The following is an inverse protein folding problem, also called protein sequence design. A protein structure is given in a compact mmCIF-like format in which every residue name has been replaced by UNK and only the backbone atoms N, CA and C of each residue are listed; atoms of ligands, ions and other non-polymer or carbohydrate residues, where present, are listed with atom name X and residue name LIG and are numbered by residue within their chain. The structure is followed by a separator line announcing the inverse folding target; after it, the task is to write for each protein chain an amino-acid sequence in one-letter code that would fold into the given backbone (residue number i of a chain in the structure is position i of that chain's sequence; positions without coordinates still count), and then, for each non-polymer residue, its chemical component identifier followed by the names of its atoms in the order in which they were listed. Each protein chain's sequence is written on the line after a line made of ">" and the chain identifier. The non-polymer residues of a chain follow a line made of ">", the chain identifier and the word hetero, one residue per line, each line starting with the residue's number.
data_IF_448372035922
#
_entry.id   IF_448372035922
#
_cell.length_a   1.000
_cell.length_b   1.000
_cell.length_c   1.000
_cell.angle_alpha   90.00
_cell.angle_beta   90.00
_cell.angle_gamma   90.00
#
_symmetry.space_group_name_H-M   'P 1'
#
loop_
_entity.id
_entity.type
_entity.pdbx_description
1 polymer ?
#
# COMPACT_ATOMS: atom_id res chain seq x y z
N UNK A 1 9.93 14.60 31.36
CA UNK A 1 9.46 16.38 31.46
C UNK A 1 10.68 17.02 30.42
N UNK A 2 10.30 17.23 29.31
CA UNK A 2 11.28 18.50 28.67
C UNK A 2 10.03 19.22 27.89
N UNK A 3 10.62 20.23 28.33
CA UNK A 3 9.44 21.41 27.67
C UNK A 3 10.24 22.30 26.15
N UNK A 4 9.66 22.40 25.19
CA UNK A 4 10.35 22.76 24.03
C UNK A 4 9.35 24.16 24.45
N UNK A 5 10.49 25.32 24.02
CA UNK A 5 9.82 27.21 24.30
C UNK A 5 9.48 27.08 22.70
N UNK A 6 8.56 28.55 23.11
CA UNK A 6 7.60 29.22 22.23
C UNK A 6 8.04 30.60 21.15
N UNK A 7 7.81 30.30 20.01
CA UNK A 7 7.46 31.54 19.37
C UNK A 7 8.03 32.54 19.18
N UNK A 8 8.76 32.99 17.50
CA UNK A 8 8.80 34.28 17.26
C UNK A 8 8.40 34.60 15.93
N UNK A 9 7.26 34.99 15.93
CA UNK A 9 6.39 35.90 14.42
C UNK A 9 8.20 36.93 13.66
N UNK A 10 7.61 36.76 12.42
CA UNK A 10 7.90 38.30 12.12
C UNK A 10 7.18 38.26 10.59
N UNK A 11 6.19 39.61 10.44
CA UNK A 11 5.81 40.11 9.51
C UNK A 11 6.87 41.00 9.03
N UNK A 12 6.94 41.15 7.81
CA UNK A 12 7.67 41.82 7.21
C UNK A 12 6.68 42.31 5.57
N UNK A 13 6.71 43.50 6.18
CA UNK A 13 5.44 44.48 5.18
C UNK A 13 6.22 45.07 3.80
N UNK A 14 5.21 44.90 2.37
CA UNK A 14 4.89 45.65 1.02
C UNK A 14 5.46 46.72 1.15
N UNK A 15 6.60 46.78 0.30
CA UNK A 15 6.30 48.34 -0.64
C UNK A 15 6.25 48.38 -2.20
N UNK A 16 5.60 48.31 -2.75
CA UNK A 16 5.16 48.72 -4.54
C UNK A 16 5.71 50.19 -4.90
N UNK A 17 6.26 49.62 -5.87
CA UNK A 17 7.18 50.90 -6.54
C UNK A 17 6.43 51.03 -7.97
N UNK A 18 5.84 51.71 -8.35
CA UNK A 18 5.03 52.20 -9.74
C UNK A 18 6.56 52.75 -10.57
N UNK A 19 6.32 52.51 -11.53
CA UNK A 19 7.39 53.31 -12.77
C UNK A 19 7.10 53.09 -14.32
N UNK A 20 6.76 54.22 -14.96
CA UNK A 20 6.20 54.33 -15.64
C UNK A 20 6.93 53.65 -17.05
N UNK A 21 6.46 53.66 -18.26
CA UNK A 21 7.16 53.17 -19.62
C UNK A 21 7.35 54.76 -20.52
N UNK A 22 8.44 54.05 -21.35
CA UNK A 22 8.11 55.07 -22.58
C UNK A 22 8.12 53.47 -23.86
N UNK A 23 6.55 53.91 -24.40
CA UNK A 23 6.75 53.08 -25.75
C UNK A 23 7.71 53.54 -27.16
N UNK A 24 8.17 52.55 -27.36
CA UNK A 24 8.78 52.15 -28.67
C UNK A 24 8.28 51.38 -29.44
N UNK A 25 8.00 51.92 -30.43
CA UNK A 25 7.10 51.39 -31.60
C UNK A 25 8.54 50.33 -32.76
N UNK A 26 8.08 49.02 -32.41
CA UNK A 26 8.80 48.01 -33.07
C UNK A 26 8.15 47.21 -34.33
N UNK A 27 8.80 46.99 -35.71
CA UNK A 27 8.56 46.72 -37.03
C UNK A 27 7.76 45.61 -37.09
N UNK A 28 6.68 45.49 -37.34
CA UNK A 28 5.82 44.06 -37.83
C UNK A 28 6.82 43.24 -38.66
N UNK A 29 7.80 42.27 -38.08
CA UNK A 29 8.51 41.06 -39.04
C UNK A 29 7.03 40.05 -38.80
N UNK A 30 6.57 39.53 -39.95
CA UNK A 30 5.68 38.25 -40.69
C UNK A 30 6.44 37.69 -40.21
N UNK A 31 6.35 36.85 -38.86
CA UNK A 31 7.07 35.98 -38.44
C UNK A 31 6.20 34.27 -38.97
N UNK A 32 6.58 33.31 -40.11
CA UNK A 32 5.34 32.36 -40.68
C UNK A 32 5.13 31.64 -39.41
N UNK A 33 3.72 31.13 -39.46
CA UNK A 33 3.04 29.74 -38.54
C UNK A 33 3.96 28.95 -38.25
N UNK A 34 5.04 28.68 -37.49
CA UNK A 34 6.03 27.29 -37.10
C UNK A 34 4.61 26.35 -36.84
N UNK A 35 4.72 25.36 -37.25
CA UNK A 35 3.57 23.91 -36.85
C UNK A 35 3.79 23.87 -35.35
N UNK A 36 3.06 24.28 -34.76
CA UNK A 36 3.27 23.34 -33.47
C UNK A 36 3.09 21.81 -33.79
N UNK A 37 4.04 21.45 -33.09
CA UNK A 37 3.98 19.44 -33.07
C UNK A 37 2.96 19.32 -32.52
N UNK A 38 2.12 18.91 -32.82
CA UNK A 38 0.89 18.31 -31.80
C UNK A 38 1.40 17.48 -30.23
N UNK A 39 1.31 18.13 -29.38
CA UNK A 39 1.36 17.36 -28.22
C UNK A 39 1.28 16.17 -28.34
N UNK A 40 1.82 15.23 -27.65
CA UNK A 40 1.68 13.62 -26.99
C UNK A 40 0.60 13.39 -27.07
N UNK A 41 -0.43 12.49 -27.03
CA UNK A 41 -1.93 12.49 -26.66
C UNK A 41 -1.56 11.90 -25.52
N UNK A 42 -2.38 12.83 -23.85
CA UNK A 42 -1.92 11.90 -22.49
C UNK A 42 -2.35 10.93 -22.78
N UNK A 43 -0.48 10.44 -21.90
CA UNK A 43 -0.47 8.63 -21.67
C UNK A 43 -1.60 8.59 -21.14
N UNK A 44 -1.81 7.31 -21.68
CA UNK A 44 -3.17 6.57 -21.05
C UNK A 44 -2.94 5.98 -19.75
N UNK A 45 -3.36 6.55 -18.66
CA UNK A 45 -2.62 6.00 -17.05
C UNK A 45 -3.29 4.75 -17.15
N UNK A 46 -2.56 4.04 -16.23
CA UNK A 46 -2.85 2.01 -16.01
C UNK A 46 -2.75 1.63 -14.91
N UNK A 47 -2.82 0.50 -14.52
CA UNK A 47 -2.71 -0.04 -13.21
C UNK A 47 -1.49 0.26 -12.67
N UNK A 48 -0.10 -0.10 -13.38
CA UNK A 48 1.26 0.21 -13.19
C UNK A 48 1.39 1.54 -12.43
N UNK A 49 0.89 2.68 -13.13
CA UNK A 49 1.20 3.77 -12.55
C UNK A 49 0.09 3.92 -10.93
N UNK A 50 -0.87 3.17 -10.62
CA UNK A 50 -1.86 3.25 -9.64
C UNK A 50 -0.95 2.20 -8.49
N UNK A 51 -0.18 1.41 -8.88
CA UNK A 51 0.44 0.83 -8.29
C UNK A 51 2.31 1.50 -7.69
N UNK A 52 2.73 2.64 -9.08
CA UNK A 52 3.58 3.35 -8.76
C UNK A 52 3.37 4.20 -7.89
N UNK A 53 2.44 5.01 -7.72
CA UNK A 53 1.42 5.91 -7.11
C UNK A 53 1.84 5.39 -5.18
N UNK A 54 0.83 4.04 -5.29
CA UNK A 54 1.18 2.89 -4.00
C UNK A 54 2.44 2.93 -3.46
N UNK A 55 3.22 2.45 -4.16
CA UNK A 55 4.59 2.34 -3.43
C UNK A 55 5.22 3.32 -3.29
N UNK A 56 5.19 4.34 -4.07
CA UNK A 56 5.87 6.07 -3.31
C UNK A 56 4.91 6.27 -2.72
N UNK A 57 3.63 5.93 -1.63
CA UNK A 57 3.05 6.55 -0.35
C UNK A 57 2.15 6.77 -0.67
N UNK A 58 1.85 7.74 -2.13
CA UNK A 58 0.58 8.55 -2.49
C UNK A 58 -0.42 7.82 -2.30
N UNK A 59 -1.04 6.68 -1.30
CA UNK A 59 -1.99 6.21 -1.14
C UNK A 59 -3.61 6.76 -1.59
N UNK A 60 -3.97 7.74 -1.56
CA UNK A 60 -4.93 8.47 -1.66
C UNK A 60 -5.16 8.50 -3.25
N UNK A 61 -4.20 9.20 -3.84
CA UNK A 61 -3.80 9.04 -5.46
C UNK A 61 -3.76 7.19 -6.17
N UNK A 62 -3.25 6.89 -5.58
CA UNK A 62 -3.51 5.36 -5.91
C UNK A 62 -5.01 4.60 -6.31
N UNK A 63 -5.44 4.65 -4.97
CA UNK A 63 -6.92 4.46 -4.72
C UNK A 63 -7.85 5.51 -5.69
N UNK A 64 -7.47 6.33 -6.14
CA UNK A 64 -8.52 7.52 -7.06
C UNK A 64 -8.30 6.69 -8.08
N UNK A 65 -6.70 6.64 -8.37
CA UNK A 65 -6.57 6.07 -10.36
C UNK A 65 -6.91 4.71 -10.28
N UNK A 66 -7.04 3.35 -9.38
CA UNK A 66 -7.45 2.26 -9.42
C UNK A 66 -8.97 2.75 -9.69
N UNK A 67 -9.89 3.65 -8.70
CA UNK A 67 -11.30 3.36 -9.41
C UNK A 67 -11.41 3.87 -10.65
N UNK A 68 -10.97 5.25 -11.20
CA UNK A 68 -11.05 5.46 -12.34
C UNK A 68 -10.73 4.38 -13.49
N UNK A 69 -9.60 3.39 -13.25
CA UNK A 69 -9.42 2.39 -14.13
C UNK A 69 -10.44 1.58 -14.07
N UNK A 70 -11.32 1.06 -13.45
CA UNK A 70 -12.36 -0.02 -12.97
C UNK A 70 -12.51 -0.18 -14.31
N UNK A 71 -12.84 -1.67 -14.67
CA UNK A 71 -13.39 -1.86 -15.94
C UNK A 71 -14.02 -3.39 -15.78
N UNK A 72 -15.55 -3.89 -16.76
CA UNK A 72 -16.13 -5.08 -16.25
C UNK A 72 -14.53 -5.57 -16.58
N UNK A 73 -15.16 -6.98 -15.75
CA UNK A 73 -14.59 -8.45 -15.28
C UNK A 73 -13.27 -8.29 -14.81
N UNK A 74 -12.40 -9.39 -15.21
CA UNK A 74 -11.37 -9.46 -14.47
C UNK A 74 -10.23 -8.69 -14.21
N UNK A 75 -9.98 -7.03 -14.49
CA UNK A 75 -9.73 -6.05 -14.76
C UNK A 75 -10.17 -5.04 -13.21
N UNK A 76 -11.11 -5.68 -13.05
CA UNK A 76 -11.59 -4.98 -11.65
C UNK A 76 -11.29 -5.84 -10.26
N UNK A 77 -10.55 -6.95 -10.65
CA UNK A 77 -10.19 -7.49 -9.36
C UNK A 77 -8.38 -7.08 -9.09
N UNK A 78 -7.65 -6.47 -9.92
CA UNK A 78 -6.57 -6.00 -10.05
C UNK A 78 -6.50 -4.18 -9.39
N UNK A 79 -7.89 -4.02 -9.69
CA UNK A 79 -8.11 -2.12 -9.27
C UNK A 79 -8.57 -2.58 -7.59
N UNK A 80 -9.51 -3.27 -7.66
CA UNK A 80 -10.08 -3.50 -6.22
C UNK A 80 -9.31 -3.93 -5.15
N UNK A 81 -8.06 -4.90 -5.27
CA UNK A 81 -7.01 -4.92 -4.43
C UNK A 81 -5.71 -3.76 -4.39
N UNK A 82 -5.69 -2.88 -5.61
CA UNK A 82 -4.62 -2.08 -5.20
C UNK A 82 -5.34 -1.19 -4.90
N UNK A 83 -6.60 -0.74 -4.55
CA UNK A 83 -7.54 0.27 -4.12
C UNK A 83 -8.04 0.01 -2.22
N UNK A 84 -8.10 -1.68 -2.23
CA UNK A 84 -8.35 -1.64 -0.87
C UNK A 84 -7.15 -1.42 0.24
N UNK A 85 -6.43 -2.36 -0.90
CA UNK A 85 -5.01 -2.39 -0.03
C UNK A 85 -4.07 -0.36 0.18
N UNK A 86 -4.47 0.53 -0.95
CA UNK A 86 -4.00 1.50 -0.42
C UNK A 86 -5.11 2.41 0.45
N UNK A 87 -6.47 2.13 0.53
CA UNK A 87 -7.49 2.91 1.67
C UNK A 87 -7.21 2.24 2.65
N UNK A 88 -6.53 0.76 3.29
CA UNK A 88 -6.03 0.65 4.53
C UNK A 88 -4.88 1.13 4.84
N UNK A 89 -3.96 1.72 3.90
CA UNK A 89 -3.09 2.52 4.33
C UNK A 89 -3.23 4.27 5.01
N UNK A 90 -4.58 4.73 4.13
CA UNK A 90 -5.01 6.11 4.06
C UNK A 90 -5.98 5.87 5.84
N UNK A 91 -6.36 4.89 5.55
CA UNK A 91 -7.15 4.56 7.53
C UNK A 91 -5.74 4.32 8.49
N UNK A 92 -4.96 4.07 8.11
CA UNK A 92 -3.85 3.65 8.89
C UNK A 92 -3.22 4.94 9.26
N UNK A 93 -3.20 6.13 8.23
CA UNK A 93 -2.53 7.53 8.38
C UNK A 93 -3.25 8.05 9.62
N UNK A 94 -4.41 7.86 8.65
CA UNK A 94 -5.96 9.01 9.65
C UNK A 94 -5.58 8.31 11.10
N UNK A 95 -5.68 7.22 11.60
CA UNK A 95 -5.85 7.11 12.70
C UNK A 95 -4.64 6.86 13.89
N UNK A 96 -3.46 6.88 13.22
CA UNK A 96 -2.31 7.48 13.68
C UNK A 96 -2.20 8.96 14.02
N UNK A 97 -2.36 9.58 13.09
CA UNK A 97 -2.71 11.20 13.71
C UNK A 97 -3.52 11.52 14.71
N UNK A 98 -4.07 10.32 15.11
CA UNK A 98 -5.49 10.91 16.29
C UNK A 98 -4.12 10.53 17.74
N UNK A 99 -3.36 10.47 17.82
CA UNK A 99 -2.62 9.53 18.92
C UNK A 99 -3.22 8.55 19.65
N UNK A 100 -3.63 7.57 18.72
CA UNK A 100 -4.15 6.95 19.72
C UNK A 100 -2.38 5.82 20.60
N UNK A 101 -2.78 6.03 21.99
CA UNK A 101 -1.86 5.71 22.80
C UNK A 101 -2.54 3.83 22.92
N UNK A 102 -1.42 3.13 23.09
CA UNK A 102 -1.65 1.96 23.49
C UNK A 102 -2.75 1.84 24.47
N UNK A 103 -3.91 1.15 24.28
CA UNK A 103 -4.74 1.56 25.86
C UNK A 103 -6.28 2.20 25.49
N UNK A 104 -6.01 2.85 24.65
CA UNK A 104 -7.12 3.97 24.24
C UNK A 104 -8.21 2.84 23.34
N UNK A 105 -9.57 3.21 23.38
CA UNK A 105 -10.87 2.51 22.85
C UNK A 105 -10.59 2.60 20.88
N UNK A 106 -10.16 2.04 20.25
CA UNK A 106 -9.85 2.00 19.19
C UNK A 106 -11.04 2.45 18.19
N UNK A 107 -12.39 1.96 18.75
CA UNK A 107 -14.06 2.23 18.32
C UNK A 107 -13.76 4.03 18.64
N UNK A 108 -13.54 4.58 20.02
CA UNK A 108 -13.62 6.27 20.33
C UNK A 108 -12.80 6.66 18.96
N UNK A 109 -11.73 6.21 18.59
CA UNK A 109 -11.00 6.68 18.10
C UNK A 109 -11.07 6.85 17.01
N UNK A 110 -11.60 5.75 16.08
CA UNK A 110 -12.54 5.74 14.70
C UNK A 110 -13.61 6.63 14.75
N UNK A 111 -14.44 6.97 15.54
CA UNK A 111 -15.33 7.49 15.93
C UNK A 111 -15.27 9.07 15.72
N UNK A 112 -14.05 9.49 16.49
CA UNK A 112 -13.25 10.76 16.65
C UNK A 112 -12.60 11.09 15.24
N UNK A 113 -12.41 10.14 13.99
CA UNK A 113 -12.09 10.45 13.13
C UNK A 113 -12.80 10.97 11.68
N UNK A 114 -12.95 12.42 11.59
CA UNK A 114 -14.08 12.27 10.79
C UNK A 114 -14.04 11.61 9.19
N UNK A 115 -12.63 11.33 8.79
CA UNK A 115 -12.97 10.74 7.56
C UNK A 115 -13.29 9.38 7.70
N UNK A 116 -12.82 9.01 9.00
CA UNK A 116 -12.68 7.62 8.48
C UNK A 116 -13.86 6.95 8.25
N UNK A 117 -15.46 7.32 8.84
CA UNK A 117 -15.94 6.33 8.23
C UNK A 117 -16.23 6.34 7.00
N UNK A 118 -15.84 7.05 6.15
CA UNK A 118 -16.47 7.28 4.56
C UNK A 118 -15.04 6.34 4.00
N UNK A 119 -13.87 6.38 4.42
CA UNK A 119 -13.16 5.45 3.89
C UNK A 119 -13.11 4.27 3.82
N UNK A 120 -13.75 3.58 5.11
CA UNK A 120 -14.29 2.35 5.78
C UNK A 120 -15.67 1.69 4.40
N UNK A 121 -16.81 2.77 4.29
CA UNK A 121 -17.42 2.58 3.61
C UNK A 121 -17.00 2.18 2.10
N UNK A 122 -16.12 3.17 1.75
CA UNK A 122 -15.27 3.07 0.89
C UNK A 122 -14.36 1.60 0.15
N UNK A 123 -13.52 1.29 1.10
CA UNK A 123 -12.88 0.03 1.35
C UNK A 123 -13.79 -1.19 1.61
N UNK A 124 -14.85 -1.03 1.88
CA UNK A 124 -15.75 -2.25 2.56
C UNK A 124 -16.65 -2.71 1.11
N UNK A 125 -16.74 -1.47 0.36
CA UNK A 125 -17.99 -2.05 -0.81
C UNK A 125 -17.09 -2.78 -2.02
N UNK A 126 -16.19 -1.67 -2.00
CA UNK A 126 -14.72 -2.18 -3.12
C UNK A 126 -14.25 -3.62 -2.63
N UNK A 127 -14.11 -3.92 -1.41
CA UNK A 127 -13.87 -5.40 -0.78
C UNK A 127 -14.78 -6.35 -1.79
N UNK A 128 -15.99 -5.61 -1.03
CA UNK A 128 -16.92 -7.17 -1.45
C UNK A 128 -17.09 -7.15 -2.77
N UNK A 129 -17.44 -6.11 -3.64
CA UNK A 129 -17.40 -5.83 -5.13
C UNK A 129 -16.10 -6.95 -5.85
N UNK A 130 -15.31 -6.75 -5.42
CA UNK A 130 -13.79 -8.11 -5.46
C UNK A 130 -14.26 -9.24 -5.60
N UNK A 131 -14.27 -9.37 -3.98
CA UNK A 131 -14.84 -11.10 -3.48
C UNK A 131 -16.09 -11.95 -4.05
N UNK A 132 -16.82 -11.09 -4.88
CA UNK A 132 -17.97 -11.40 -5.51
C UNK A 132 -17.47 -11.36 -7.02
N UNK A 133 -16.54 -10.93 -7.32
CA UNK A 133 -16.18 -11.06 -8.67
C UNK A 133 -15.54 -12.20 -8.97
N UNK A 134 -14.27 -12.39 -7.44
CA UNK A 134 -13.14 -13.90 -7.71
C UNK A 134 -14.24 -14.80 -7.05
N UNK A 135 -15.06 -14.96 -6.34
CA UNK A 135 -15.92 -15.91 -5.88
C UNK A 135 -16.78 -16.59 -7.03
N UNK A 136 -17.36 -15.94 -8.03
CA UNK A 136 -18.31 -15.64 -9.45
C UNK A 136 -17.18 -16.77 -10.19
N UNK A 137 -16.07 -16.17 -10.80
CA UNK A 137 -15.11 -16.76 -11.45
C UNK A 137 -14.74 -18.12 -10.92
N UNK A 138 -14.50 -18.44 -9.48
CA UNK A 138 -14.07 -19.72 -9.21
C UNK A 138 -15.33 -20.61 -9.30
N UNK A 139 -16.67 -20.11 -9.11
CA UNK A 139 -17.85 -21.26 -9.38
C UNK A 139 -17.51 -21.86 -10.92
N UNK A 140 -17.50 -20.69 -11.94
CA UNK A 140 -17.02 -21.26 -12.84
C UNK A 140 -16.22 -22.22 -13.36
N UNK A 141 -14.99 -21.75 -12.54
CA UNK A 141 -13.41 -22.86 -12.84
C UNK A 141 -13.00 -22.25 -11.44
N UNK A 142 -13.06 -23.70 -10.75
CA UNK A 142 -12.42 -23.69 -9.23
C UNK A 142 -11.06 -23.38 -9.01
N UNK A 143 -10.17 -23.67 -10.33
CA UNK A 143 -8.44 -23.61 -10.32
C UNK A 143 -8.37 -22.22 -11.10
N UNK A 144 -9.02 -20.91 -11.16
CA UNK A 144 -9.13 -20.00 -11.43
C UNK A 144 -7.85 -19.35 -10.93
N UNK A 145 -6.40 -19.19 -11.51
CA UNK A 145 -5.59 -18.72 -10.77
C UNK A 145 -5.37 -17.11 -10.41
N UNK A 146 -5.91 -16.50 -11.42
CA UNK A 146 -6.30 -15.32 -11.20
C UNK A 146 -7.65 -14.85 -9.88
N UNK A 147 -8.39 -15.52 -10.23
CA UNK A 147 -9.67 -15.56 -8.99
C UNK A 147 -8.65 -15.97 -7.47
N UNK A 148 -8.72 -16.92 -7.83
CA UNK A 148 -7.61 -17.62 -6.17
C UNK A 148 -6.87 -16.36 -5.85
N UNK A 149 -6.17 -16.01 -6.54
CA UNK A 149 -4.91 -14.78 -6.05
C UNK A 149 -5.79 -13.68 -5.66
N UNK A 150 -6.77 -12.98 -5.97
CA UNK A 150 -7.09 -11.97 -5.87
C UNK A 150 -8.33 -12.14 -4.85
N UNK A 151 -9.11 -13.23 -4.65
CA UNK A 151 -9.72 -13.44 -3.32
C UNK A 151 -8.90 -13.54 -2.12
N UNK A 152 -7.85 -14.35 -2.21
CA UNK A 152 -6.71 -14.55 -1.06
C UNK A 152 -6.56 -13.08 -0.66
N UNK A 153 -5.88 -12.32 -1.68
CA UNK A 153 -5.02 -10.93 -1.59
C UNK A 153 -6.49 -10.01 -0.39
N UNK A 154 -7.54 -9.61 -1.46
CA UNK A 154 -8.81 -9.04 -0.77
C UNK A 154 -9.07 -9.75 0.66
N UNK A 155 -9.50 -10.84 1.27
CA UNK A 155 -9.52 -11.27 2.40
C UNK A 155 -8.44 -11.25 2.78
N UNK A 156 -7.25 -11.16 2.64
CA UNK A 156 -6.20 -11.03 3.75
C UNK A 156 -6.24 -9.26 4.16
N UNK A 157 -6.78 -7.98 3.15
CA UNK A 157 -6.92 -7.11 3.13
C UNK A 157 -8.16 -6.73 4.42
N UNK A 158 -9.03 -7.49 4.09
CA UNK A 158 -9.83 -7.70 5.43
C UNK A 158 -9.71 -7.96 6.51
N UNK A 159 -8.80 -8.86 6.62
CA UNK A 159 -8.16 -9.64 7.65
C UNK A 159 -6.94 -8.32 8.50
N UNK A 160 -6.53 -7.53 7.52
CA UNK A 160 -5.67 -6.79 8.07
C UNK A 160 -6.30 -5.50 8.57
N UNK A 161 -7.71 -4.88 8.10
CA UNK A 161 -8.50 -4.52 8.70
C UNK A 161 -9.05 -4.44 9.88
N UNK A 162 -9.93 -5.49 10.32
CA UNK A 162 -10.34 -5.92 11.89
C UNK A 162 -9.38 -6.28 12.41
N UNK A 163 -8.14 -7.02 12.84
CA UNK A 163 -7.20 -7.80 13.35
C UNK A 163 -6.11 -6.47 13.35
N UNK A 164 -5.69 -6.04 12.45
CA UNK A 164 -4.73 -5.06 12.59
C UNK A 164 -5.24 -3.65 12.92
N UNK A 165 -5.98 -3.02 12.32
CA UNK A 165 -6.08 -1.53 12.27
C UNK A 165 -7.12 -1.47 13.39
N UNK A 166 -8.03 -2.32 13.19
CA UNK A 166 -9.75 -2.05 14.17
C UNK A 166 -9.25 -2.89 15.80
N UNK A 167 -8.53 -3.76 15.22
CA UNK A 167 -8.48 -4.30 16.63
C UNK A 167 -9.86 -5.58 17.05
N UNK A 168 -10.55 -5.97 15.98
CA UNK A 168 -11.42 -6.44 16.26
C UNK A 168 -11.12 -7.88 16.06
N UNK A 169 -11.89 -8.79 16.93
CA UNK A 169 -11.87 -9.96 16.89
C UNK A 169 -12.58 -11.36 15.86
N UNK A 170 -12.37 -10.19 14.33
CA UNK A 170 -13.53 -11.02 13.37
C UNK A 170 -12.47 -11.41 11.89
N UNK A 171 -12.85 -11.63 10.87
CA UNK A 171 -12.49 -11.81 9.79
C UNK A 171 -11.58 -13.25 9.62
N UNK A 172 -12.20 -14.26 10.69
CA UNK A 172 -11.64 -15.92 10.71
C UNK A 172 -12.21 -16.76 9.98
N UNK A 173 -13.39 -16.39 8.79
CA UNK A 173 -13.63 -16.95 7.66
C UNK A 173 -13.03 -16.44 6.54
N UNK A 174 -12.81 -15.23 6.19
CA UNK A 174 -11.69 -14.64 4.81
C UNK A 174 -10.51 -15.07 5.45
N UNK A 175 -10.00 -14.66 6.90
CA UNK A 175 -8.51 -15.50 6.96
C UNK A 175 -8.23 -17.08 6.16
N UNK A 176 -9.20 -17.81 6.63
CA UNK A 176 -9.33 -19.27 5.92
C UNK A 176 -9.44 -19.64 4.52
N UNK A 177 -10.53 -19.07 4.29
CA UNK A 177 -10.64 -18.78 2.91
C UNK A 177 -9.47 -18.26 1.77
N UNK A 178 -8.76 -17.06 2.31
CA UNK A 178 -7.12 -16.36 2.12
C UNK A 178 -6.24 -17.49 1.99
N UNK A 179 -6.14 -17.62 2.87
CA UNK A 179 -5.09 -19.29 3.34
C UNK A 179 -5.52 -20.41 2.12
N UNK A 180 -6.43 -20.65 1.95
CA UNK A 180 -7.19 -21.90 1.20
C UNK A 180 -6.98 -21.52 -0.12
N UNK A 181 -7.35 -20.29 -0.47
CA UNK A 181 -7.30 -19.87 -1.90
C UNK A 181 -5.69 -19.93 -2.11
N UNK A 182 -4.66 -18.86 -1.57
CA UNK A 182 -3.43 -19.51 -1.82
C UNK A 182 -2.66 -20.23 -1.54
N UNK A 183 -2.91 -21.86 -0.90
CA UNK A 183 -2.67 -22.88 -0.65
C UNK A 183 -3.06 -23.79 -2.34
N UNK A 184 -4.23 -22.77 -2.70
CA UNK A 184 -5.23 -23.96 -3.75
C UNK A 184 -3.75 -23.27 -5.01
N UNK A 185 -3.61 -21.77 -5.50
CA UNK A 185 -3.18 -21.45 -6.53
C UNK A 185 -1.67 -22.08 -6.31
N UNK A 186 -0.97 -22.12 -5.07
CA UNK A 186 0.56 -22.39 -5.04
C UNK A 186 0.78 -24.26 -4.91
N UNK A 187 0.01 -24.78 -5.01
CA UNK A 187 -0.57 -26.10 -5.57
C UNK A 187 -0.29 -26.18 -6.67
N UNK A 188 -0.75 -25.18 -7.78
CA UNK A 188 -0.92 -25.30 -8.99
C UNK A 188 -0.02 -25.14 -9.60
N UNK A 189 0.52 -23.78 -9.21
CA UNK A 189 1.40 -22.66 -9.21
C UNK A 189 2.25 -22.15 -8.66
N UNK A 190 3.35 -23.29 -8.30
CA UNK A 190 4.26 -22.75 -7.16
C UNK A 190 5.27 -21.66 -7.38
N UNK A 191 5.37 -21.54 -8.35
CA UNK A 191 6.49 -20.42 -8.95
C UNK A 191 5.08 -18.73 -9.05
N UNK A 192 4.31 -18.87 -8.88
CA UNK A 192 3.76 -17.32 -8.16
C UNK A 192 3.84 -16.59 -7.24
N UNK A 193 4.97 -15.85 -7.54
CA UNK A 193 5.71 -14.72 -6.88
C UNK A 193 4.72 -14.44 -5.58
N UNK A 194 3.69 -13.60 -6.06
CA UNK A 194 3.01 -12.68 -5.04
C UNK A 194 1.80 -13.49 -4.17
N UNK A 195 1.72 -14.61 -4.20
CA UNK A 195 0.69 -15.44 -3.74
C UNK A 195 2.15 -16.75 -2.75
N UNK A 196 3.26 -16.62 -3.20
CA UNK A 196 4.32 -17.24 -2.09
C UNK A 196 4.65 -16.02 -1.20
N UNK A 197 4.84 -14.95 -1.30
CA UNK A 197 5.00 -13.62 -0.41
C UNK A 197 3.99 -13.35 0.32
N UNK A 198 2.59 -13.81 -0.05
CA UNK A 198 1.39 -13.31 0.84
C UNK A 198 1.19 -14.44 1.76
N UNK A 199 1.40 -15.80 1.16
CA UNK A 199 1.62 -16.90 2.18
C UNK A 199 2.23 -16.98 3.13
N UNK A 200 3.93 -16.51 2.69
CA UNK A 200 4.91 -16.80 3.73
C UNK A 200 4.54 -15.40 4.64
N UNK A 201 3.95 -14.41 4.34
CA UNK A 201 4.01 -13.69 5.28
C UNK A 201 2.39 -13.74 6.06
N UNK A 202 1.56 -14.54 5.94
CA UNK A 202 1.00 -15.20 6.96
C UNK A 202 1.73 -16.39 7.87
N UNK A 203 2.64 -16.88 7.49
CA UNK A 203 3.44 -18.11 8.19
C UNK A 203 3.94 -16.86 9.08
N UNK A 204 4.63 -15.88 8.68
CA UNK A 204 5.05 -15.16 9.59
C UNK A 204 4.94 -14.62 10.78
N UNK A 205 3.26 -14.12 10.42
CA UNK A 205 2.43 -13.09 11.48
C UNK A 205 1.62 -14.10 12.20
N UNK A 206 1.19 -15.26 11.64
CA UNK A 206 0.55 -16.22 12.96
C UNK A 206 1.74 -16.75 13.72
N UNK A 207 3.03 -17.14 13.45
CA UNK A 207 3.73 -17.59 14.37
C UNK A 207 4.55 -16.15 15.25
N UNK A 208 4.18 -15.29 14.79
CA UNK A 208 4.97 -14.06 15.66
C UNK A 208 3.79 -12.90 16.37
N UNK A 209 2.70 -13.07 15.70
CA UNK A 209 2.02 -12.90 17.22
C UNK A 209 0.46 -13.27 17.67
N UNK A 210 0.70 -14.75 17.45
CA UNK A 210 -0.58 -15.23 17.75
C UNK A 210 -0.15 -16.21 19.15
N UNK A 211 -0.62 -15.97 20.13
CA UNK A 211 -0.13 -17.03 21.10
C UNK A 211 0.21 -18.52 21.21
N UNK A 212 1.10 -19.06 21.64
CA UNK A 212 1.67 -20.12 21.39
C UNK A 212 0.58 -21.36 21.28
N UNK A 213 -0.63 -21.61 22.08
CA UNK A 213 -1.16 -22.08 22.36
C UNK A 213 -2.58 -21.66 21.29
N UNK A 214 -2.67 -21.12 20.15
CA UNK A 214 -3.65 -20.94 19.73
C UNK A 214 -3.79 -21.26 17.97
N UNK A 215 -1.76 -21.22 17.63
CA UNK A 215 -1.59 -21.04 16.31
C UNK A 215 -1.83 -22.03 16.09
N UNK A 216 -2.10 -23.65 16.19
CA UNK A 216 -2.39 -24.71 16.16
C UNK A 216 -4.09 -24.42 15.01
N UNK A 217 -4.78 -23.73 16.23
CA UNK A 217 -6.06 -23.49 15.23
C UNK A 217 -5.98 -22.83 13.92
N UNK A 218 -4.97 -21.77 13.68
CA UNK A 218 -4.67 -21.59 12.96
C UNK A 218 -3.70 -22.09 11.56
N UNK A 219 -4.31 -23.56 11.59
CA UNK A 219 -3.13 -23.92 10.81
C UNK A 219 -1.64 -23.89 10.96
N UNK A 220 -1.56 -23.32 11.81
CA UNK A 220 0.15 -23.56 12.34
C UNK A 220 0.76 -22.12 11.47
N UNK A 221 1.93 -21.68 11.53
CA UNK A 221 2.94 -20.45 11.31
C UNK A 221 4.20 -21.07 11.79
N UNK A 222 5.01 -20.66 10.94
CA UNK A 222 6.75 -20.44 10.92
C UNK A 222 7.44 -19.50 10.12
N UNK A 223 7.77 -18.61 11.01
CA UNK A 223 8.52 -17.27 10.54
C UNK A 223 10.05 -18.07 10.03
N UNK A 224 10.46 -18.85 10.26
CA UNK A 224 11.44 -19.14 8.93
C UNK A 224 11.26 -19.22 8.10
N UNK A 225 10.09 -19.75 7.52
CA UNK A 225 9.61 -20.45 6.41
C UNK A 225 9.19 -19.26 6.14
N UNK A 226 8.02 -18.88 6.44
CA UNK A 226 7.58 -17.72 5.95
C UNK A 226 9.16 -16.22 5.62
N UNK A 227 9.76 -15.77 6.09
CA UNK A 227 10.77 -14.91 5.72
C UNK A 227 11.41 -15.80 4.37
N UNK A 228 11.71 -17.15 4.50
CA UNK A 228 12.56 -17.60 3.07
C UNK A 228 11.21 -17.65 2.03
N UNK A 229 10.70 -18.06 1.94
CA UNK A 229 9.27 -17.80 1.21
C UNK A 229 9.44 -16.28 0.49
N UNK A 230 9.49 -15.37 1.53
CA UNK A 230 9.42 -13.88 0.89
C UNK A 230 10.29 -13.41 0.13
N UNK A 231 12.02 -13.62 0.69
CA UNK A 231 13.12 -13.67 0.56
C UNK A 231 13.31 -14.09 -1.34
N UNK A 232 12.85 -15.71 -1.30
CA UNK A 232 12.28 -15.93 -2.58
C UNK A 232 11.78 -15.85 -3.60
N UNK A 233 10.90 -15.31 -3.27
CA UNK A 233 10.28 -14.56 -3.98
C UNK A 233 10.56 -13.40 -4.54
N UNK A 234 11.38 -12.57 -3.73
CA UNK A 234 11.84 -11.11 -4.21
C UNK A 234 13.23 -11.48 -5.07
N UNK A 235 13.38 -12.58 -5.50
CA UNK A 235 14.52 -13.19 -5.95
C UNK A 235 14.11 -14.01 -7.28
N UNK A 236 12.76 -14.49 -7.20
CA UNK A 236 11.93 -14.84 -8.55
C UNK A 236 11.37 -13.62 -8.83
N UNK A 237 10.74 -12.63 -8.43
CA UNK A 237 9.99 -11.38 -9.10
C UNK A 237 10.83 -11.13 -10.31
N UNK A 238 10.42 -10.69 -11.49
CA UNK A 238 10.23 -10.35 -13.13
C UNK A 238 9.63 -9.42 -13.33
N UNK A 239 8.58 -8.73 -12.45
CA UNK A 239 7.95 -7.39 -12.64
C UNK A 239 8.52 -6.41 -11.71
N UNK A 240 8.41 -5.63 -12.30
CA UNK A 240 9.03 -4.32 -10.97
C UNK A 240 7.74 -4.46 -9.74
N UNK A 241 6.69 -4.85 -9.87
CA UNK A 241 5.83 -4.34 -8.65
C UNK A 241 5.70 -6.03 -7.71
N UNK A 242 5.60 -7.48 -8.45
CA UNK A 242 5.78 -8.05 -8.03
C UNK A 242 7.24 -8.59 -6.88
N UNK A 243 8.45 -7.28 -7.77
CA UNK A 243 9.72 -7.13 -6.60
C UNK A 243 9.31 -6.42 -5.61
N UNK A 244 8.84 -5.18 -5.90
CA UNK A 244 8.41 -4.40 -4.61
C UNK A 244 7.19 -5.16 -3.96
N UNK A 245 6.17 -5.95 -4.10
CA UNK A 245 4.91 -6.56 -2.93
C UNK A 245 6.70 -7.49 -1.84
N UNK A 246 7.32 -8.07 -2.32
CA UNK A 246 7.94 -9.43 -1.32
C UNK A 246 9.18 -8.58 -0.94
N UNK A 247 9.85 -7.24 -1.51
CA UNK A 247 10.56 -6.21 -0.93
C UNK A 247 10.16 -5.92 0.65
N UNK A 248 8.90 -5.21 -0.04
CA UNK A 248 7.92 -4.15 1.35
C UNK A 248 7.79 -5.05 2.17
N UNK A 249 7.48 -6.60 2.25
CA UNK A 249 6.81 -7.36 2.42
C UNK A 249 8.18 -7.93 3.67
N UNK A 250 9.24 -8.32 3.02
CA UNK A 250 10.34 -8.37 3.64
C UNK A 250 10.79 -7.40 4.77
N UNK A 251 10.94 -6.08 4.08
CA UNK A 251 11.13 -5.11 5.27
C UNK A 251 10.19 -5.05 6.51
N UNK A 252 8.87 -5.22 5.97
CA UNK A 252 8.09 -5.13 6.93
C UNK A 252 8.38 -6.15 8.34
N UNK A 253 8.42 -7.39 7.91
CA UNK A 253 8.78 -9.01 8.35
C UNK A 253 9.83 -8.80 9.25
N UNK A 254 11.30 -7.87 8.77
CA UNK A 254 12.20 -7.62 9.62
C UNK A 254 12.61 -6.30 10.35
N UNK A 255 11.80 -5.80 10.24
CA UNK A 255 10.91 -4.54 11.28
C UNK A 255 10.23 -5.12 12.42
N UNK A 256 9.51 -6.56 12.63
CA UNK A 256 8.70 -7.36 13.21
C UNK A 256 9.73 -8.01 13.94
N UNK A 257 11.02 -8.37 13.18
CA UNK A 257 12.08 -9.57 13.60
C UNK A 257 12.98 -8.78 14.45
N UNK A 258 13.05 -7.31 14.53
CA UNK A 258 14.13 -6.88 15.11
C UNK A 258 15.14 -6.89 14.13
N UNK A 259 15.41 -7.00 13.15
CA UNK A 259 16.09 -7.69 12.34
C UNK A 259 17.03 -6.45 11.98
N UNK A 260 16.97 -4.97 12.27
CA UNK A 260 17.34 -3.81 11.64
C UNK A 260 18.42 -3.56 10.15
N UNK A 261 19.95 -4.36 10.92
CA UNK A 261 20.73 -4.34 9.64
C UNK A 261 20.51 -5.07 8.34
N UNK A 262 19.40 -6.11 8.38
CA UNK A 262 18.85 -6.77 7.01
C UNK A 262 18.01 -5.54 7.06
N UNK A 263 17.12 -5.51 7.23
CA UNK A 263 15.99 -4.26 6.82
C UNK A 263 16.48 -3.00 6.59
N UNK A 264 17.61 -2.29 6.88
CA UNK A 264 18.43 -1.50 6.16
C UNK A 264 18.65 -1.67 4.81
N UNK A 265 19.26 -2.69 4.38
CA UNK A 265 19.95 -2.87 3.25
C UNK A 265 18.57 -3.33 2.59
N UNK A 266 17.09 -3.67 2.61
CA UNK A 266 16.23 -4.09 1.66
C UNK A 266 15.38 -2.29 1.99
N UNK A 267 15.56 -1.40 3.08
CA UNK A 267 14.88 -0.29 2.39
C UNK A 267 15.55 0.97 1.57
N UNK A 268 17.12 1.00 1.63
CA UNK A 268 17.81 1.24 0.53
C UNK A 268 17.08 0.52 -0.74
N UNK A 269 16.99 -0.63 -1.27
CA UNK A 269 16.54 -0.60 -1.94
C UNK A 269 15.41 -0.40 -2.86
N UNK A 270 14.67 -0.57 -1.87
CA UNK A 270 13.03 0.28 -1.75
C UNK A 270 13.64 1.61 -2.17
N UNK A 271 14.05 2.24 -1.67
CA UNK A 271 14.16 4.22 -1.20
C UNK A 271 14.65 3.96 -3.64
N UNK A 272 15.68 3.19 -3.68
CA UNK A 272 15.85 3.66 -5.07
C UNK A 272 15.25 3.15 -5.98
N UNK A 273 14.00 2.38 -5.75
CA UNK A 273 12.78 2.20 -6.67
C UNK A 273 12.00 3.10 -6.77
N UNK A 274 11.42 3.44 -4.85
CA UNK A 274 10.15 4.24 -4.80
C UNK A 274 10.71 5.38 -3.95
N UNK A 275 11.99 6.34 -4.31
CA UNK A 275 11.95 7.37 -3.36
C UNK A 275 11.26 8.65 -2.95
N UNK A 276 9.43 8.58 -3.75
CA UNK A 276 8.98 9.35 -3.24
C UNK A 276 8.38 8.46 -1.42
N UNK A 277 8.36 7.35 -1.32
CA UNK A 277 8.11 6.56 -0.23
C UNK A 277 8.76 7.07 1.10
N UNK A 278 7.98 8.33 1.85
CA UNK A 278 8.87 8.97 3.09
C UNK A 278 8.56 7.83 4.38
N UNK A 279 7.52 6.45 4.19
CA UNK A 279 8.00 5.80 5.35
C UNK A 279 9.58 5.76 5.42
N UNK A 280 10.20 4.71 4.34
CA UNK A 280 11.29 4.15 3.73
C UNK A 280 12.15 5.50 3.88
N UNK A 281 12.09 6.37 3.85
CA UNK A 281 13.19 7.85 4.03
C UNK A 281 13.42 8.44 5.68
N UNK A 282 12.20 8.07 5.69
CA UNK A 282 11.99 8.48 7.58
C UNK A 282 13.12 7.39 8.29
N UNK A 283 12.57 5.90 7.96
CA UNK A 283 13.43 5.04 8.69
C UNK A 283 14.75 4.94 8.29
N UNK A 284 15.44 5.20 6.73
CA UNK A 284 16.15 5.55 6.93
C UNK A 284 17.51 6.23 7.74
N UNK A 285 16.65 7.85 7.11
CA UNK A 285 17.11 8.63 8.51
C UNK A 285 17.26 9.01 9.68
N UNK A 286 16.16 7.44 10.71
CA UNK A 286 16.61 7.68 12.05
C UNK A 286 16.91 6.48 12.46
N UNK A 287 17.04 5.22 11.97
CA UNK A 287 17.02 3.94 12.18
C UNK A 287 18.23 3.39 12.02
N UNK A 288 18.52 3.63 10.54
CA UNK A 288 19.92 3.34 9.86
C UNK A 288 21.09 4.16 9.90
N UNK A 289 21.16 4.89 10.93
CA UNK A 289 22.44 5.84 11.42
C UNK A 289 22.55 5.42 12.59
N UNK A 290 23.78 4.78 12.63
CA UNK A 290 24.26 4.62 13.96
C UNK A 290 23.99 5.44 15.46
N UNK A 291 23.38 5.48 16.51
CA UNK A 291 23.68 6.07 17.22
C UNK A 291 25.41 6.36 17.84
N UNK A 292 25.48 8.11 17.72
CA UNK A 292 26.84 8.24 17.51
C UNK A 292 26.93 8.40 19.14
#
# INVERSE_FOLDING_TARGET
>A
MIRFPNRAACRVLVAAALLVTPIEAAQTHATQPTHATPAPPPESRTLADAQRLFYNAHYEEAAALAQSLRASGTQDLANDEVRTTALLFVLRGLLKGQDAHNGEDKDAVLKACAKCPAVLATFTDDLHHGQKIAREMLKANPADETALFYLGKLDLNYVWLQLGLLGKKTGWDEYWEARKSLDALLKANPKHVRARVARGWIDFIVNTRMPWGTRWILGGGNKKKGLAAVREGATLATDPFSHAEAEFALWDMLLRDKNIPEATEVARRIAQAFPENTEVQVFLKTRATPAK
#
